data_IF_715336201820
#
_entry.id   IF_715336201820
#
_cell.length_a   1.000
_cell.length_b   1.000
_cell.length_c   1.000
_cell.angle_alpha   90.00
_cell.angle_beta   90.00
_cell.angle_gamma   90.00
#
_symmetry.space_group_name_H-M   'P 1'
#
loop_
_entity.id
_entity.type
_entity.pdbx_description
1 polymer ?
#
# COMPACT_ATOMS: atom_id res chain seq x y z
N UNK A 1 -15.71 -15.74 4.56
CA UNK A 1 -15.17 -15.96 3.20
C UNK A 1 -13.63 -16.54 2.99
N UNK A 2 -13.84 -17.78 2.53
CA UNK A 2 -12.65 -18.59 2.00
C UNK A 2 -11.96 -17.29 0.97
N UNK A 3 -10.44 -17.19 1.87
CA UNK A 3 -9.64 -16.35 0.35
C UNK A 3 -9.25 -17.37 -0.72
N UNK A 4 -9.46 -16.67 -2.35
CA UNK A 4 -8.61 -17.43 -2.59
C UNK A 4 -7.00 -17.67 -2.79
N UNK A 5 -6.42 -18.50 -3.67
CA UNK A 5 -5.34 -18.95 -3.11
C UNK A 5 -4.39 -17.66 -4.09
N UNK A 6 -4.77 -16.93 -4.66
CA UNK A 6 -3.88 -15.62 -4.94
C UNK A 6 -4.66 -14.24 -3.99
N UNK A 7 -5.54 -14.73 -3.16
CA UNK A 7 -5.59 -13.34 -1.57
C UNK A 7 -4.95 -13.96 -0.63
N UNK A 8 -4.51 -15.49 -0.52
CA UNK A 8 -3.33 -15.91 0.64
C UNK A 8 -2.29 -15.53 0.15
N UNK A 9 -1.85 -15.39 -1.34
CA UNK A 9 -0.44 -15.28 -1.42
C UNK A 9 -0.70 -13.34 -1.12
N UNK A 10 -1.71 -12.76 -1.40
CA UNK A 10 -0.70 -11.05 -1.08
C UNK A 10 -0.68 -10.70 -0.14
N UNK A 11 -1.64 -11.45 1.32
CA UNK A 11 -1.74 -11.22 2.57
C UNK A 11 0.11 -11.74 3.19
N UNK A 12 -0.08 -12.84 2.66
CA UNK A 12 1.76 -13.79 3.08
C UNK A 12 2.85 -12.45 2.48
N UNK A 13 3.02 -12.26 1.37
CA UNK A 13 3.71 -11.34 0.97
C UNK A 13 4.12 -9.91 1.63
N UNK A 14 2.51 -9.44 2.24
CA UNK A 14 2.53 -8.15 2.94
C UNK A 14 3.00 -8.36 4.28
N UNK A 15 2.65 -9.52 4.66
CA UNK A 15 3.76 -9.95 6.30
C UNK A 15 4.90 -9.86 5.80
N UNK A 16 5.22 -10.78 4.99
CA UNK A 16 6.79 -11.16 4.89
C UNK A 16 7.08 -10.00 4.75
N UNK A 17 7.43 -8.54 4.02
CA UNK A 17 7.67 -7.18 3.65
C UNK A 17 7.54 -6.56 4.89
N UNK A 18 6.90 -6.28 6.03
CA UNK A 18 6.46 -5.89 7.32
C UNK A 18 7.71 -6.78 7.97
N UNK A 19 7.81 -7.99 8.25
CA UNK A 19 8.58 -8.77 8.93
C UNK A 19 10.53 -8.44 8.09
N UNK A 20 10.42 -8.20 7.00
CA UNK A 20 11.66 -7.54 6.94
C UNK A 20 12.05 -5.95 6.96
N UNK A 21 10.91 -5.00 7.04
CA UNK A 21 10.94 -3.50 7.33
C UNK A 21 11.51 -3.78 9.17
N UNK A 22 10.99 -4.58 9.89
CA UNK A 22 11.26 -3.99 11.03
C UNK A 22 12.14 -4.83 11.70
N UNK A 23 12.85 -6.04 11.16
CA UNK A 23 14.35 -6.67 10.85
C UNK A 23 15.14 -5.34 10.47
N UNK A 24 14.94 -4.71 9.38
CA UNK A 24 16.15 -4.06 8.58
C UNK A 24 15.97 -2.62 9.89
N UNK A 25 14.48 -1.78 9.77
CA UNK A 25 14.56 -0.73 11.09
C UNK A 25 15.61 -1.36 12.84
N UNK A 26 15.58 -2.54 13.40
CA UNK A 26 16.02 -2.61 14.48
C UNK A 26 17.30 -2.87 14.03
N UNK A 27 18.08 -3.03 12.83
CA UNK A 27 19.23 -3.47 12.21
C UNK A 27 20.19 -2.51 12.65
N UNK A 28 19.75 -1.30 12.36
CA UNK A 28 19.85 0.67 12.20
C UNK A 28 20.06 1.34 13.73
N UNK A 29 19.03 0.67 14.45
CA UNK A 29 18.59 1.14 15.53
C UNK A 29 17.56 2.36 15.24
N UNK A 30 16.70 2.24 14.26
CA UNK A 30 15.61 2.72 14.46
C UNK A 30 14.51 2.02 14.64
N UNK A 31 12.67 2.92 15.08
CA UNK A 31 12.01 2.25 15.30
C UNK A 31 10.87 2.00 14.00
N UNK A 32 10.31 0.77 13.73
CA UNK A 32 10.11 -0.06 12.52
C UNK A 32 8.79 1.48 12.25
N UNK A 33 8.39 2.03 13.44
CA UNK A 33 6.75 2.68 13.29
C UNK A 33 7.56 4.16 12.51
N UNK A 34 8.26 4.38 12.51
CA UNK A 34 8.94 5.83 11.73
C UNK A 34 8.95 5.40 10.15
N UNK A 35 8.87 4.19 9.62
CA UNK A 35 9.32 3.58 8.27
C UNK A 35 7.43 3.37 7.80
N UNK A 36 7.29 3.99 6.90
CA UNK A 36 5.77 3.62 5.99
C UNK A 36 6.42 2.65 4.71
N UNK A 37 5.39 2.25 4.70
CA UNK A 37 5.27 0.83 3.90
C UNK A 37 3.99 1.22 2.54
N UNK A 38 4.89 1.52 1.74
CA UNK A 38 4.14 2.35 0.48
C UNK A 38 3.69 1.13 -0.43
N UNK A 39 2.34 0.39 -0.48
CA UNK A 39 2.62 -0.95 -1.63
C UNK A 39 2.12 -0.01 -2.97
N UNK A 40 3.26 -0.22 -3.88
CA UNK A 40 3.04 0.41 -5.19
C UNK A 40 1.93 -0.51 -6.04
N UNK A 41 0.40 0.17 -6.81
CA UNK A 41 -0.50 -0.64 -7.42
C UNK A 41 -0.32 -0.61 -9.01
N UNK A 42 0.74 0.39 -9.38
CA UNK A 42 1.00 0.63 -10.93
C UNK A 42 1.12 -1.17 -11.62
N UNK A 43 0.00 -1.28 -12.51
CA UNK A 43 -0.36 -2.73 -12.80
C UNK A 43 -1.25 -3.95 -12.32
N UNK A 44 -1.78 -3.31 -11.22
CA UNK A 44 -2.26 -4.48 -10.00
C UNK A 44 -3.71 -4.00 -10.47
N UNK A 45 -4.98 -4.97 -10.82
CA UNK A 45 -6.09 -4.89 -11.03
C UNK A 45 -6.81 -4.57 -9.95
N UNK A 46 -7.74 -4.15 -9.43
CA UNK A 46 -9.13 -3.96 -8.49
C UNK A 46 -9.19 -4.79 -7.55
N UNK A 47 -9.33 -5.88 -7.84
CA UNK A 47 -9.64 -7.08 -6.62
C UNK A 47 -7.98 -7.49 -5.96
N UNK A 48 -6.75 -7.37 -6.62
CA UNK A 48 -5.84 -7.54 -6.25
C UNK A 48 -5.51 -6.18 -4.94
N UNK A 49 -5.68 -5.21 -5.46
CA UNK A 49 -6.09 -3.75 -4.47
C UNK A 49 -6.53 -4.32 -3.18
N UNK A 50 -7.92 -4.25 -3.62
CA UNK A 50 -8.92 -4.88 -2.47
C UNK A 50 -8.45 -6.20 -1.54
N UNK A 51 -7.98 -6.84 -1.86
CA UNK A 51 -7.10 -8.03 -0.78
C UNK A 51 -6.22 -7.19 -0.12
N UNK A 52 -5.24 -6.51 -0.93
CA UNK A 52 -4.15 -5.96 0.09
C UNK A 52 -4.62 -4.83 0.73
N UNK A 53 -5.71 -4.18 0.74
CA UNK A 53 -6.65 -3.67 1.71
C UNK A 53 -7.10 -4.27 2.62
N UNK A 54 -7.53 -5.40 2.70
CA UNK A 54 -8.67 -6.19 3.41
C UNK A 54 -7.02 -6.92 4.20
N UNK A 55 -5.87 -7.06 4.03
CA UNK A 55 -4.94 -7.45 4.54
C UNK A 55 -4.42 -6.33 5.34
N UNK A 56 -4.60 -5.38 5.51
CA UNK A 56 -4.51 -4.10 6.10
C UNK A 56 -3.09 -3.30 5.61
N UNK A 57 -3.01 -3.15 4.03
CA UNK A 57 -2.36 -1.97 3.57
C UNK A 57 -3.45 -0.95 3.63
N UNK A 58 -2.63 -0.04 3.44
CA UNK A 58 -3.23 1.51 3.80
C UNK A 58 -2.70 2.46 2.79
N UNK A 59 -1.05 1.98 2.70
CA UNK A 59 -0.96 3.13 2.17
C UNK A 59 -0.46 2.88 0.57
N UNK A 60 -0.29 3.40 -0.68
CA UNK A 60 -0.46 2.92 -2.21
C UNK A 60 0.14 4.19 -2.57
N UNK A 61 1.25 3.53 -3.45
CA UNK A 61 1.65 4.57 -4.45
C UNK A 61 1.29 4.48 -6.23
N UNK A 62 0.74 5.44 -6.38
CA UNK A 62 0.77 5.16 -8.18
C UNK A 62 1.72 6.24 -8.72
N UNK A 63 2.59 5.40 -9.94
CA UNK A 63 3.69 6.63 -10.28
C UNK A 63 3.23 6.96 -11.56
N UNK A 64 2.31 7.84 -11.35
CA UNK A 64 2.37 9.03 -12.52
C UNK A 64 1.54 10.08 -11.64
N UNK A 65 2.08 11.09 -11.01
CA UNK A 65 1.71 12.40 -10.89
C UNK A 65 1.30 13.53 -12.07
N UNK A 66 1.10 12.77 -13.59
CA UNK A 66 0.32 13.17 -14.37
C UNK A 66 -1.03 12.69 -14.53
N UNK A 67 -1.40 11.76 -14.52
CA UNK A 67 -2.60 11.25 -14.21
C UNK A 67 -3.37 11.58 -13.00
N UNK A 68 -2.83 11.76 -12.10
CA UNK A 68 -3.53 12.30 -10.43
C UNK A 68 -4.59 13.54 -10.82
N UNK A 69 -3.78 14.69 -11.68
CA UNK A 69 -4.53 15.86 -11.75
C UNK A 69 -5.69 15.65 -13.27
N UNK A 70 -6.08 14.67 -13.60
CA UNK A 70 -7.22 14.84 -14.35
C UNK A 70 -7.78 13.65 -13.57
N UNK A 71 -7.76 13.11 -12.89
CA UNK A 71 -8.86 12.60 -11.72
C UNK A 71 -9.11 13.42 -10.28
N UNK A 72 -8.54 14.26 -9.94
CA UNK A 72 -8.92 15.11 -8.89
C UNK A 72 -9.64 15.96 -9.06
N UNK A 73 -10.13 16.56 -10.51
CA UNK A 73 -11.70 17.59 -10.78
C UNK A 73 -12.65 16.66 -10.74
N UNK A 74 -13.27 15.14 -10.13
CA UNK A 74 -14.55 14.48 -9.81
C UNK A 74 -14.99 14.10 -8.61
N UNK A 75 -13.60 14.02 -7.25
CA UNK A 75 -14.11 14.05 -6.21
C UNK A 75 -13.84 14.99 -5.51
N UNK A 76 -14.53 15.84 -4.90
CA UNK A 76 -14.85 17.02 -4.01
C UNK A 76 -14.09 16.47 -2.57
N UNK A 77 -13.53 17.08 -2.12
CA UNK A 77 -12.68 17.46 -0.99
C UNK A 77 -13.34 16.22 0.20
N UNK A 78 -13.35 15.37 0.66
CA UNK A 78 -13.72 15.22 2.35
C UNK A 78 -13.08 13.46 2.36
N UNK A 79 -12.00 13.42 2.73
CA UNK A 79 -11.72 12.37 3.44
C UNK A 79 -10.08 12.24 3.58
N UNK A 80 -9.63 12.10 5.04
CA UNK A 80 -8.33 12.22 5.22
C UNK A 80 -7.40 10.88 5.11
N UNK A 81 -7.44 10.18 4.57
CA UNK A 81 -6.49 8.77 4.19
C UNK A 81 -6.10 8.32 3.13
N UNK A 82 -5.76 9.04 2.28
CA UNK A 82 -4.26 8.23 1.30
C UNK A 82 -3.57 9.78 1.41
N UNK A 83 -2.20 9.12 1.53
CA UNK A 83 -0.81 10.38 1.47
C UNK A 83 -0.06 9.60 0.34
N UNK A 84 -0.52 10.71 -0.60
CA UNK A 84 0.30 10.08 -2.37
C UNK A 84 1.51 10.89 -2.42
N UNK A 85 2.79 10.34 -2.39
CA UNK A 85 3.98 11.02 -2.23
C UNK A 85 4.76 10.44 -3.72
N UNK A 86 4.85 11.47 -4.24
CA UNK A 86 5.53 11.56 -5.13
C UNK A 86 7.02 11.21 -4.77
N UNK A 87 7.46 10.62 -5.25
CA UNK A 87 9.34 10.10 -5.35
C UNK A 87 9.90 10.85 -6.59
#
# INVERSE_FOLDING_TARGET
MPMDNAGQLIVSRLEAVRAGIVRAARDVGRDPADITLVAVTKTFDRDAIARAIAAGQRVFGENRVQEAKAKCRRFGQSTPIAHWSSI
#
